data_IF_799530287802
#
_entry.id   IF_799530287802
#
_cell.length_a   1.000
_cell.length_b   1.000
_cell.length_c   1.000
_cell.angle_alpha   90.00
_cell.angle_beta   90.00
_cell.angle_gamma   90.00
#
_symmetry.space_group_name_H-M   'P 1'
#
loop_
_entity.id
_entity.type
_entity.pdbx_description
1 polymer ?
#
# COMPACT_ATOMS: atom_id res chain seq x y z
N UNK A 1 4.76 -8.96 7.22
CA UNK A 1 5.90 -9.36 6.40
C UNK A 1 5.98 -10.66 7.76
N UNK A 2 5.66 -11.10 8.58
CA UNK A 2 6.05 -12.13 9.03
C UNK A 2 4.53 -13.30 9.27
N UNK A 3 3.80 -13.04 8.37
CA UNK A 3 3.01 -13.73 7.76
C UNK A 3 3.05 -14.45 6.11
N UNK A 4 4.34 -13.80 5.95
CA UNK A 4 4.83 -13.69 4.55
C UNK A 4 3.78 -12.93 3.34
N UNK A 5 3.31 -12.35 3.29
CA UNK A 5 2.26 -10.76 2.65
C UNK A 5 3.95 -9.85 2.51
N UNK A 6 3.97 -9.30 1.18
CA UNK A 6 4.33 -8.72 0.51
C UNK A 6 3.57 -7.31 0.12
N UNK A 7 3.24 -6.69 0.71
CA UNK A 7 2.51 -5.39 0.86
C UNK A 7 2.77 -4.20 0.16
N UNK A 8 2.60 -3.56 -0.66
CA UNK A 8 2.77 -2.52 -1.13
C UNK A 8 3.66 -1.59 -0.63
N UNK A 9 3.98 -1.47 0.86
CA UNK A 9 5.37 -0.42 1.41
C UNK A 9 6.25 -1.33 1.11
N UNK A 10 6.50 -2.57 1.03
CA UNK A 10 7.53 -4.06 1.14
C UNK A 10 8.18 -3.69 -0.10
N UNK A 11 7.56 -3.83 -0.94
CA UNK A 11 7.81 -3.91 -2.96
C UNK A 11 8.37 -2.30 -3.13
N UNK A 12 8.29 -1.39 -2.54
CA UNK A 12 8.50 -0.24 -2.74
C UNK A 12 9.49 -0.21 -2.11
N UNK A 13 9.91 -0.16 -0.81
CA UNK A 13 11.64 -0.36 -0.31
C UNK A 13 12.04 -1.59 -0.98
N UNK A 14 12.25 -2.23 -1.24
CA UNK A 14 12.85 -3.32 -2.16
C UNK A 14 13.12 -2.65 -3.48
N UNK A 15 12.63 -1.86 -4.25
CA UNK A 15 12.75 -1.79 -5.29
C UNK A 15 13.89 -0.40 -5.03
N UNK A 16 13.84 0.96 -4.18
CA UNK A 16 14.81 1.83 -3.78
C UNK A 16 15.64 1.09 -2.78
N UNK A 17 16.08 -0.06 -1.84
CA UNK A 17 17.12 -0.36 -1.63
C UNK A 17 17.23 -1.54 -1.59
N UNK A 18 18.31 -2.47 -2.74
CA UNK A 18 19.55 -2.89 -2.91
C UNK A 18 19.43 -4.59 -1.78
N UNK A 19 19.94 -3.50 -0.43
CA UNK A 19 19.88 -4.33 0.87
C UNK A 19 18.95 -5.03 1.76
N UNK A 20 18.10 -4.37 1.08
CA UNK A 20 16.66 -4.24 2.09
C UNK A 20 16.09 -5.61 1.22
N UNK A 21 16.46 -5.69 -0.06
CA UNK A 21 15.69 -6.55 -0.99
C UNK A 21 16.26 -7.99 -1.02
N UNK A 22 17.56 -7.57 -1.20
CA UNK A 22 18.42 -8.75 -0.44
C UNK A 22 17.96 -9.87 0.75
N UNK A 23 18.09 -8.91 1.93
CA UNK A 23 17.77 -9.42 3.44
C UNK A 23 15.90 -9.97 3.06
N UNK A 24 15.13 -9.11 2.50
CA UNK A 24 13.43 -9.98 2.47
C UNK A 24 13.58 -11.14 1.70
N UNK A 25 14.13 -11.29 0.52
CA UNK A 25 14.70 -12.66 -0.56
C UNK A 25 15.15 -13.60 0.48
N UNK A 26 15.38 -13.61 1.35
CA UNK A 26 16.48 -14.41 2.53
C UNK A 26 15.11 -14.98 4.14
N UNK A 27 14.26 -14.15 3.62
CA UNK A 27 13.18 -14.04 5.04
C UNK A 27 12.49 -15.46 4.96
N UNK A 28 12.52 -16.41 5.54
CA UNK A 28 11.58 -17.45 5.59
C UNK A 28 10.78 -17.79 7.52
N UNK A 29 10.09 -18.48 7.30
CA UNK A 29 9.44 -18.90 8.84
C UNK A 29 10.13 -19.53 9.56
N UNK A 30 11.67 -19.98 9.53
CA UNK A 30 12.64 -20.08 10.61
C UNK A 30 13.20 -19.44 10.71
N UNK A 31 13.21 -17.94 10.04
CA UNK A 31 14.06 -16.73 10.26
C UNK A 31 13.97 -16.07 11.61
N UNK A 32 14.99 -15.64 12.06
CA UNK A 32 15.35 -14.93 13.63
C UNK A 32 13.94 -13.56 13.39
N UNK A 33 13.43 -13.47 14.56
CA UNK A 33 12.35 -12.33 14.39
C UNK A 33 12.63 -10.96 15.03
N UNK A 34 14.56 -11.01 14.97
CA UNK A 34 15.63 -9.94 14.87
C UNK A 34 15.43 -9.49 13.48
N UNK A 35 15.55 -10.18 12.47
CA UNK A 35 15.43 -10.12 11.05
C UNK A 35 14.11 -9.47 10.62
N UNK A 36 12.95 -10.18 11.29
CA UNK A 36 11.94 -9.09 10.82
C UNK A 36 11.34 -7.85 11.36
N UNK A 37 12.18 -7.79 12.61
CA UNK A 37 12.01 -6.25 13.53
C UNK A 37 13.08 -5.44 12.72
N UNK A 38 14.12 -5.69 12.14
CA UNK A 38 14.68 -5.09 11.14
C UNK A 38 14.68 -4.54 9.89
N UNK A 39 13.52 -5.59 9.37
CA UNK A 39 12.87 -5.55 7.95
C UNK A 39 11.88 -4.09 8.59
N UNK A 40 10.73 -4.07 9.55
CA UNK A 40 9.79 -3.64 9.81
C UNK A 40 10.32 -2.36 10.17
N UNK A 41 10.93 -1.81 10.57
CA UNK A 41 12.02 -0.88 11.73
C UNK A 41 12.31 -0.03 10.51
N UNK A 42 12.80 -1.01 8.98
CA UNK A 42 13.62 0.14 7.83
C UNK A 42 12.13 0.41 7.08
N UNK A 43 10.81 -0.18 7.03
CA UNK A 43 9.80 0.09 6.43
C UNK A 43 9.45 1.89 7.44
N UNK A 44 9.27 1.51 8.43
CA UNK A 44 8.80 2.59 9.53
C UNK A 44 9.36 4.02 9.40
N UNK A 45 10.97 3.96 9.38
CA UNK A 45 11.75 4.51 8.96
C UNK A 45 11.71 5.44 8.07
N UNK A 46 11.34 4.76 6.54
CA UNK A 46 11.24 5.82 4.95
C UNK A 46 10.51 6.15 5.20
N UNK A 47 9.86 6.95 3.56
CA UNK A 47 8.56 7.38 3.48
C UNK A 47 7.93 6.43 2.52
N UNK A 48 8.35 5.06 2.68
CA UNK A 48 7.53 4.22 1.50
C UNK A 48 5.99 3.51 2.40
N UNK A 49 5.52 4.34 3.39
CA UNK A 49 4.36 4.12 3.66
C UNK A 49 3.79 5.39 3.44
N UNK A 50 4.35 6.57 3.21
CA UNK A 50 3.30 7.55 2.54
C UNK A 50 3.29 7.68 0.90
N UNK A 51 4.25 6.72 0.29
CA UNK A 51 4.49 6.42 -1.05
C UNK A 51 3.13 5.69 -1.02
N UNK A 52 2.70 4.82 -0.56
CA UNK A 52 2.12 3.82 -0.92
C UNK A 52 0.73 4.23 -0.50
N UNK A 53 0.61 4.88 0.60
CA UNK A 53 -0.23 6.19 0.54
C UNK A 53 -0.93 6.80 -0.80
N UNK A 54 0.10 7.30 -1.07
CA UNK A 54 -0.13 8.34 -2.30
C UNK A 54 -0.60 7.65 -3.22
N UNK A 55 -0.04 6.49 -3.82
CA UNK A 55 -0.52 5.79 -4.73
C UNK A 55 -2.15 5.26 -4.69
N UNK A 56 -2.05 4.98 -3.38
CA UNK A 56 -3.86 4.31 -3.24
C UNK A 56 -4.42 5.21 -3.72
N UNK A 57 -4.39 6.86 -3.33
CA UNK A 57 -4.64 7.77 -3.20
C UNK A 57 -5.20 8.19 -4.71
N UNK A 58 -3.87 8.46 -5.28
CA UNK A 58 -4.28 8.49 -7.14
C UNK A 58 -5.42 7.15 -7.77
N UNK A 59 -5.55 5.74 -6.89
CA UNK A 59 -6.35 5.09 -7.93
C UNK A 59 -7.76 5.94 -7.27
N UNK A 60 -8.07 6.02 -6.20
CA UNK A 60 -9.01 6.45 -5.68
C UNK A 60 -9.31 7.69 -6.71
N UNK A 61 -8.38 8.70 -7.13
CA UNK A 61 -8.56 9.96 -7.54
C UNK A 61 -9.28 9.20 -8.90
N UNK A 62 -8.23 8.60 -9.83
CA UNK A 62 -9.13 7.78 -10.82
C UNK A 62 -9.77 7.24 -10.89
N UNK A 63 -10.65 6.64 -9.60
CA UNK A 63 -11.74 5.89 -9.96
C UNK A 63 -13.04 7.09 -9.80
N UNK A 64 -12.91 7.98 -9.36
CA UNK A 64 -13.55 9.48 -8.34
C UNK A 64 -13.60 9.73 -10.48
N UNK A 65 -12.85 10.13 -11.12
CA UNK A 65 -12.90 10.95 -12.64
C UNK A 65 -13.49 9.95 -13.65
N UNK A 66 -14.01 8.23 -13.68
CA UNK A 66 -14.15 7.72 -14.27
C UNK A 66 -15.39 7.41 -14.00
N UNK A 67 -16.19 7.62 -12.40
CA UNK A 67 -17.26 7.82 -12.07
C UNK A 67 -18.11 8.96 -12.95
N UNK A 68 -17.82 10.10 -13.13
CA UNK A 68 -17.66 11.38 -13.46
C UNK A 68 -17.58 11.40 -15.36
N UNK A 69 -17.32 10.20 -15.87
CA UNK A 69 -17.41 9.70 -17.01
C UNK A 69 -18.85 8.87 -17.38
N UNK A 70 -19.11 8.42 -16.28
CA UNK A 70 -20.46 7.36 -16.16
C UNK A 70 -21.58 8.42 -16.51
N UNK A 71 -22.25 7.52 -17.54
CA UNK A 71 -24.43 7.81 -17.71
C UNK A 71 -24.84 8.12 -16.40
N UNK A 72 -25.30 9.59 -16.43
CA UNK A 72 -26.59 9.51 -14.83
C UNK A 72 -26.97 8.46 -14.55
N UNK A 73 -26.69 7.73 -13.41
CA UNK A 73 -27.83 6.55 -13.12
C UNK A 73 -27.88 6.85 -11.82
N UNK A 74 -28.96 6.24 -11.11
CA UNK A 74 -29.05 5.88 -9.74
C UNK A 74 -28.40 5.77 -8.67
N UNK A 75 -27.30 4.78 -9.46
CA UNK A 75 -26.63 4.02 -8.65
C UNK A 75 -24.97 5.06 -8.78
N UNK A 76 -24.97 5.72 -9.29
CA UNK A 76 -23.85 6.60 -9.30
C UNK A 76 -23.38 7.64 -7.99
N UNK A 77 -24.27 7.51 -7.66
CA UNK A 77 -24.06 8.22 -6.05
C UNK A 77 -24.12 7.66 -4.94
N UNK A 78 -24.35 5.99 -5.38
CA UNK A 78 -23.84 4.93 -3.83
C UNK A 78 -21.86 4.50 -4.44
N UNK A 79 -21.40 4.49 -5.48
CA UNK A 79 -20.30 4.54 -5.82
C UNK A 79 -19.64 5.58 -5.15
N UNK A 80 -20.25 6.99 -5.55
CA UNK A 80 -19.36 7.90 -4.55
C UNK A 80 -19.35 8.19 -3.75
N UNK A 81 -20.25 7.44 -2.75
CA UNK A 81 -20.18 7.39 -1.30
C UNK A 81 -19.36 6.18 -0.99
N UNK A 82 -19.22 4.97 -1.34
CA UNK A 82 -18.52 4.22 -1.60
C UNK A 82 -16.98 4.53 -1.78
N UNK A 83 -16.60 5.30 -2.58
CA UNK A 83 -14.87 5.72 -2.60
C UNK A 83 -14.80 6.55 -1.19
N UNK A 84 -15.51 8.01 -0.66
CA UNK A 84 -15.72 8.83 -0.09
C UNK A 84 -15.17 7.96 1.23
N UNK A 85 -15.83 6.55 1.62
CA UNK A 85 -15.67 5.84 2.94
C UNK A 85 -14.17 5.20 2.72
N UNK A 86 -13.88 4.86 1.66
CA UNK A 86 -12.33 4.32 1.74
C UNK A 86 -11.36 5.85 1.52
N UNK A 87 -11.49 6.91 1.02
CA UNK A 87 -10.63 8.23 1.34
C UNK A 87 -10.80 8.18 2.64
N UNK A 88 -11.85 8.01 3.74
CA UNK A 88 -11.93 8.41 5.11
C UNK A 88 -11.31 7.38 5.99
N UNK A 89 -10.60 5.85 5.31
CA UNK A 89 -9.86 5.65 6.22
C UNK A 89 -8.13 5.36 6.06
N UNK A 90 -7.97 6.40 5.07
CA UNK A 90 -6.52 6.26 4.88
C UNK A 90 -5.91 7.70 5.91
N UNK A 91 -6.82 8.50 6.20
CA UNK A 91 -6.47 9.43 7.06
C UNK A 91 -7.03 8.84 8.71
#
# INVERSE_FOLDING_TARGET
>A
MRNGHMTLPVLLEMRNNPTFKEKVVTLNRQSDTADFEWCINQIRNSDVIQQSLDISQKYLDKATSLLDTLPKSDITPHFKKLIKRLQNRMH
#
